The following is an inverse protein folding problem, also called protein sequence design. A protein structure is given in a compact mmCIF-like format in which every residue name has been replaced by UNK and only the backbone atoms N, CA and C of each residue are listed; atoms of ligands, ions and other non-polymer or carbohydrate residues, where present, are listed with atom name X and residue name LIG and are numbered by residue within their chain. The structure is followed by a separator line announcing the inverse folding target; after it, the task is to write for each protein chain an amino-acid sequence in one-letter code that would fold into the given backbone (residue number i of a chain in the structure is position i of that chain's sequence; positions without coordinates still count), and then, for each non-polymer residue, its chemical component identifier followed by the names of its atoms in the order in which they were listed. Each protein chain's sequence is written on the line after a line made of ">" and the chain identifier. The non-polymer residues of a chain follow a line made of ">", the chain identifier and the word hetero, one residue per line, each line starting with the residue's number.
data_IF_977633643476
#
_entry.id   IF_977633643476
#
_cell.length_a   1.000
_cell.length_b   1.000
_cell.length_c   1.000
_cell.angle_alpha   90.00
_cell.angle_beta   90.00
_cell.angle_gamma   90.00
#
_symmetry.space_group_name_H-M   'P 1'
#
loop_
_entity.id
_entity.type
_entity.pdbx_description
1 polymer ?
#
# COMPACT_ATOMS: atom_id res chain seq x y z
N UNK A 1 0.56 -25.58 -13.87
CA UNK A 1 0.96 -25.65 -12.00
C UNK A 1 0.37 -26.92 -11.65
N UNK A 2 0.30 -27.47 -10.78
CA UNK A 2 0.03 -28.84 -10.01
C UNK A 2 -1.45 -28.24 -9.61
N UNK A 3 -2.37 -28.98 -10.03
CA UNK A 3 -3.67 -28.41 -9.16
C UNK A 3 -4.05 -28.01 -7.67
N UNK A 4 -2.52 -28.42 -6.54
CA UNK A 4 -3.13 -28.22 -5.47
C UNK A 4 -2.86 -26.52 -5.07
N UNK A 5 -2.08 -26.16 -6.04
CA UNK A 5 -1.80 -24.49 -6.21
C UNK A 5 -2.97 -23.73 -6.40
N UNK A 6 -3.77 -24.11 -7.45
CA UNK A 6 -5.16 -23.55 -7.75
C UNK A 6 -5.79 -23.55 -6.24
N UNK A 7 -5.86 -24.54 -5.58
CA UNK A 7 -6.72 -24.77 -4.02
C UNK A 7 -6.16 -23.85 -3.17
N UNK A 8 -5.29 -23.39 -3.20
CA UNK A 8 -4.38 -22.68 -2.27
C UNK A 8 -4.97 -20.96 -2.54
N UNK A 9 -4.99 -20.69 -4.09
CA UNK A 9 -5.09 -19.50 -4.73
C UNK A 9 -6.25 -19.19 -4.23
N UNK A 10 -7.13 -20.43 -4.78
CA UNK A 10 -9.18 -19.99 -4.61
C UNK A 10 -9.14 -19.97 -2.81
N UNK A 11 -8.52 -20.53 -2.34
CA UNK A 11 -8.84 -19.82 -0.46
C UNK A 11 -8.12 -18.80 -0.15
N UNK A 12 -6.64 -18.23 -1.06
CA UNK A 12 -6.32 -17.12 -0.50
C UNK A 12 -7.49 -15.75 -1.29
N UNK A 13 -8.29 -16.25 -2.58
CA UNK A 13 -9.38 -15.18 -2.56
C UNK A 13 -10.13 -14.95 -1.88
N UNK A 14 -10.87 -15.96 -1.17
CA UNK A 14 -11.53 -16.08 -0.19
C UNK A 14 -11.49 -15.54 0.84
N UNK A 15 -10.16 -15.70 1.22
CA UNK A 15 -10.11 -15.65 2.62
C UNK A 15 -9.57 -13.39 2.60
N UNK A 16 -8.88 -13.49 1.09
CA UNK A 16 -8.72 -11.56 0.74
C UNK A 16 -9.97 -11.46 1.03
N UNK A 17 -11.38 -11.63 0.49
CA UNK A 17 -12.49 -11.24 -0.13
C UNK A 17 -13.04 -11.28 1.32
N UNK A 18 -13.16 -12.17 2.13
CA UNK A 18 -13.67 -11.98 3.47
C UNK A 18 -12.96 -10.87 4.78
N UNK A 19 -11.58 -10.96 4.76
CA UNK A 19 -11.25 -10.34 5.49
C UNK A 19 -10.87 -8.82 5.26
N UNK A 20 -10.99 -7.92 4.21
CA UNK A 20 -10.61 -7.00 3.29
C UNK A 20 -12.17 -5.86 3.57
N UNK A 21 -12.33 -5.62 4.22
CA UNK A 21 -13.15 -4.41 4.16
C UNK A 21 -14.59 -4.68 5.16
N UNK A 22 -15.16 -3.54 4.97
CA UNK A 22 -16.48 -3.85 6.33
C UNK A 22 -17.74 -4.48 6.15
N UNK A 23 -17.63 -5.07 4.89
CA UNK A 23 -18.66 -5.72 4.19
C UNK A 23 -17.86 -7.13 3.32
N UNK A 24 -18.03 -8.54 4.11
CA UNK A 24 -17.53 -9.49 3.31
C UNK A 24 -18.35 -9.81 1.93
N UNK A 25 -19.52 -9.33 1.62
CA UNK A 25 -20.09 -9.37 0.39
C UNK A 25 -19.34 -8.11 -0.73
N UNK A 26 -19.45 -6.84 -0.42
CA UNK A 26 -18.37 -6.03 -0.66
C UNK A 26 -17.07 -6.48 -1.08
N UNK A 27 -16.34 -6.94 -0.18
CA UNK A 27 -14.95 -7.66 -0.19
C UNK A 27 -14.93 -8.82 -1.19
N UNK A 28 -15.68 -9.87 -0.86
CA UNK A 28 -16.04 -11.09 -2.56
C UNK A 28 -15.84 -9.99 -3.85
N UNK A 29 -17.21 -9.23 -3.87
CA UNK A 29 -17.56 -8.48 -5.48
C UNK A 29 -16.08 -7.78 -5.44
N UNK A 30 -15.09 -6.68 -4.80
CA UNK A 30 -14.40 -6.42 -4.83
C UNK A 30 -13.29 -7.20 -5.49
N UNK A 31 -12.77 -8.71 -4.73
CA UNK A 31 -12.22 -9.44 -5.34
C UNK A 31 -12.73 -10.49 -6.83
N UNK A 32 -14.18 -10.61 -6.70
CA UNK A 32 -14.42 -11.17 -8.33
C UNK A 32 -13.94 -10.09 -9.18
N UNK A 33 -14.53 -8.89 -9.20
CA UNK A 33 -13.67 -7.59 -9.79
C UNK A 33 -12.62 -7.60 -10.08
N UNK A 34 -11.86 -7.75 -9.35
CA UNK A 34 -10.23 -7.59 -9.98
C UNK A 34 -9.91 -8.61 -10.26
N UNK A 35 -10.13 -10.03 -10.14
CA UNK A 35 -10.36 -11.22 -11.18
C UNK A 35 -10.47 -10.77 -12.40
N UNK A 36 -11.93 -10.44 -12.35
CA UNK A 36 -12.22 -10.44 -14.05
C UNK A 36 -11.44 -9.18 -15.00
N UNK A 37 -10.93 -8.35 -13.95
CA UNK A 37 -10.05 -7.40 -15.18
C UNK A 37 -8.84 -8.16 -15.67
N UNK A 38 -8.24 -9.13 -14.78
CA UNK A 38 -6.95 -9.49 -14.56
C UNK A 38 -6.82 -10.00 -15.71
N UNK A 39 -8.20 -11.01 -16.51
CA UNK A 39 -8.31 -11.81 -17.34
C UNK A 39 -8.37 -11.37 -18.71
N UNK A 40 -8.21 -9.80 -18.72
CA UNK A 40 -8.33 -9.16 -19.79
C UNK A 40 -6.88 -8.96 -20.72
N UNK A 41 -6.44 -9.82 -22.11
CA UNK A 41 -5.17 -9.83 -22.55
C UNK A 41 -4.96 -11.47 -23.22
N UNK A 42 -4.29 -11.48 -23.83
CA UNK A 42 -3.74 -12.93 -23.93
C UNK A 42 -3.58 -14.02 -22.92
N UNK A 43 -3.66 -14.67 -23.08
CA UNK A 43 -3.62 -15.88 -22.12
C UNK A 43 -2.20 -16.77 -22.46
N UNK A 44 -1.72 -16.69 -21.65
CA UNK A 44 -0.06 -17.48 -21.48
C UNK A 44 0.27 -18.49 -22.18
N UNK A 45 -0.95 -19.60 -21.98
CA UNK A 45 -0.69 -20.85 -22.08
C UNK A 45 -1.41 -21.17 -23.64
N UNK A 46 -2.43 -20.43 -23.75
CA UNK A 46 -3.37 -20.89 -25.33
C UNK A 46 -3.14 -20.18 -26.41
N UNK A 47 -2.46 -18.37 -26.00
CA UNK A 47 -2.28 -18.01 -26.94
C UNK A 47 -3.32 -16.79 -27.33
N UNK A 48 -4.41 -17.58 -27.20
CA UNK A 48 -5.70 -16.79 -27.39
C UNK A 48 -6.19 -15.30 -26.35
N UNK A 49 -6.34 -14.37 -26.84
CA UNK A 49 -7.01 -13.28 -26.45
C UNK A 49 -8.31 -13.19 -25.93
N UNK A 50 -8.84 -12.80 -24.83
CA UNK A 50 -9.38 -12.85 -23.82
C UNK A 50 -9.75 -11.50 -23.58
N UNK A 51 -11.26 -11.07 -23.32
CA UNK A 51 -12.49 -10.43 -23.14
C UNK A 51 -11.41 -9.05 -23.75
N UNK A 52 -10.59 -8.57 -25.10
CA UNK A 52 -10.18 -7.76 -25.60
C UNK A 52 -11.13 -7.27 -25.95
N UNK A 53 -12.20 -7.45 -26.70
CA UNK A 53 -13.37 -6.94 -27.72
C UNK A 53 -12.93 -6.41 -28.97
N UNK A 54 -11.64 -6.97 -28.96
CA UNK A 54 -11.09 -6.47 -30.59
C UNK A 54 -10.42 -5.41 -30.60
N UNK A 55 -10.43 -5.18 -29.14
CA UNK A 55 -8.92 -3.70 -29.32
C UNK A 55 -7.45 -4.57 -29.10
N UNK A 56 -6.95 -3.58 -29.71
CA UNK A 56 -5.41 -4.29 -29.85
C UNK A 56 -4.34 -4.11 -28.81
N UNK A 57 -5.05 -2.24 -28.23
CA UNK A 57 -4.32 -2.03 -26.87
C UNK A 57 -4.81 -2.70 -25.64
N UNK A 58 -5.79 -3.98 -25.48
CA UNK A 58 -6.06 -4.55 -24.54
C UNK A 58 -5.40 -6.33 -24.58
N UNK A 59 -4.55 -6.54 -25.72
CA UNK A 59 -4.24 -7.37 -26.06
C UNK A 59 -3.05 -7.82 -25.08
N UNK A 60 -2.55 -6.88 -25.06
CA UNK A 60 -1.26 -7.01 -23.72
C UNK A 60 -1.54 -6.84 -22.42
N UNK A 61 -3.02 -6.33 -22.60
CA UNK A 61 -3.43 -6.77 -21.12
C UNK A 61 -3.33 -5.24 -20.49
N UNK A 62 -3.99 -5.59 -19.01
CA UNK A 62 -4.00 -4.27 -18.19
C UNK A 62 -2.75 -4.23 -17.63
N UNK A 63 -1.86 -2.97 -17.67
CA UNK A 63 -0.82 -2.76 -16.90
C UNK A 63 -0.70 -2.41 -15.36
N UNK A 64 -0.53 -3.16 -14.70
CA UNK A 64 -0.42 -3.05 -12.96
C UNK A 64 -0.05 -1.63 -12.70
N UNK A 65 0.87 -0.96 -13.02
CA UNK A 65 1.17 0.82 -12.39
C UNK A 65 -0.11 1.36 -12.91
N UNK A 66 -0.64 1.46 -13.68
CA UNK A 66 -1.40 2.30 -14.53
C UNK A 66 -2.80 2.07 -13.82
N UNK A 67 -3.34 0.77 -13.12
CA UNK A 67 -4.43 0.25 -12.75
C UNK A 67 -4.10 1.01 -11.00
N UNK A 68 -2.65 0.66 -10.54
CA UNK A 68 -2.20 1.10 -8.94
C UNK A 68 -2.44 2.53 -8.80
N UNK A 69 -1.98 3.64 -9.69
CA UNK A 69 -2.35 4.75 -9.72
C UNK A 69 -3.22 5.29 -9.79
N UNK A 70 -4.43 4.78 -10.66
CA UNK A 70 -5.52 4.82 -10.48
C UNK A 70 -6.61 4.45 -9.07
N UNK A 71 -6.58 3.75 -9.09
CA UNK A 71 -6.78 3.05 -7.90
C UNK A 71 -7.58 3.94 -6.73
N UNK A 72 -5.86 4.32 -6.65
CA UNK A 72 -5.34 4.56 -5.12
C UNK A 72 -5.19 6.96 -5.73
N UNK A 73 -4.09 6.61 -6.02
CA UNK A 73 -3.81 7.98 -6.73
C UNK A 73 -4.94 9.07 -6.86
N UNK A 74 -5.32 8.85 -8.40
CA UNK A 74 -6.18 9.44 -8.90
C UNK A 74 -7.56 9.47 -8.07
N UNK A 75 -7.97 8.46 -7.58
CA UNK A 75 -9.07 8.47 -6.57
C UNK A 75 -9.08 9.17 -5.55
N UNK A 76 -8.07 9.65 -4.64
CA UNK A 76 -7.66 10.04 -3.90
C UNK A 76 -7.56 11.47 -4.06
N UNK A 77 -6.93 12.10 -5.33
CA UNK A 77 -7.08 13.20 -5.47
C UNK A 77 -8.36 13.83 -6.07
N UNK A 78 -9.21 12.72 -6.31
CA UNK A 78 -10.75 13.03 -6.70
C UNK A 78 -11.39 13.37 -5.17
N UNK A 79 -11.42 12.41 -4.09
CA UNK A 79 -11.51 12.93 -2.69
C UNK A 79 -11.11 14.08 -1.93
N UNK A 80 -10.31 14.00 -2.67
CA UNK A 80 -9.50 15.62 -1.29
C UNK A 80 -9.94 16.88 -2.12
N UNK A 81 -10.13 16.45 -3.77
CA UNK A 81 -10.63 18.01 -4.34
C UNK A 81 -11.72 18.45 -4.05
N UNK A 82 -12.59 16.88 -3.98
CA UNK A 82 -14.16 17.19 -3.19
C UNK A 82 -14.09 18.05 -1.90
N UNK A 83 -13.71 17.19 -0.76
CA UNK A 83 -13.21 17.68 0.07
C UNK A 83 -13.04 19.38 0.39
N UNK A 84 -11.82 19.71 -0.48
CA UNK A 84 -11.14 21.30 -0.34
C UNK A 84 -12.29 21.82 -0.62
N UNK A 85 -13.59 21.58 -1.41
CA UNK A 85 -14.55 22.60 -2.24
C UNK A 85 -15.21 22.73 -0.74
N UNK A 86 -15.29 21.68 -0.04
CA UNK A 86 -16.59 21.76 1.24
C UNK A 86 -15.89 22.08 2.54
N UNK A 87 -14.34 22.08 2.40
CA UNK A 87 -13.85 22.61 3.83
C UNK A 87 -13.56 23.97 3.86
N UNK A 88 -14.09 24.96 4.20
CA UNK A 88 -13.36 26.59 4.63
C UNK A 88 -11.94 25.83 5.20
N UNK A 89 -10.74 26.58 4.53
CA UNK A 89 -9.63 26.90 5.06
C UNK A 89 -9.68 26.61 6.76
N UNK A 90 -8.90 25.65 7.51
CA UNK A 90 -8.35 25.83 8.82
C UNK A 90 -7.52 26.93 8.65
N UNK A 91 -7.79 28.04 9.45
CA UNK A 91 -6.74 28.94 10.06
C UNK A 91 -5.33 28.46 10.89
N UNK A 92 -4.35 28.14 10.02
CA UNK A 92 -3.70 27.54 10.47
C UNK A 92 -2.88 28.82 11.67
N UNK A 93 -2.96 28.80 12.81
CA UNK A 93 -2.55 29.61 13.59
C UNK A 93 -1.19 30.11 13.51
N UNK A 94 -0.35 31.13 12.30
CA UNK A 94 0.82 30.92 12.03
C UNK A 94 2.01 31.31 13.38
N UNK A 95 1.15 32.10 14.16
CA UNK A 95 2.24 32.40 15.47
C UNK A 95 2.83 30.97 16.10
N UNK A 96 1.87 30.01 15.73
CA UNK A 96 2.74 28.35 16.41
C UNK A 96 3.95 27.72 14.97
N UNK A 97 3.58 28.62 14.56
CA UNK A 97 4.46 28.20 12.72
C UNK A 97 6.43 28.41 13.76
N UNK A 98 6.08 29.47 13.88
CA UNK A 98 7.27 30.53 14.59
C UNK A 98 8.29 30.30 15.51
N UNK A 99 7.56 28.59 16.57
CA UNK A 99 8.13 28.59 17.90
C UNK A 99 9.70 27.29 17.09
N UNK A 100 10.61 27.48 17.47
CA UNK A 100 11.53 26.01 17.00
C UNK A 100 11.32 25.05 17.82
N UNK A 101 10.71 25.20 18.72
CA UNK A 101 10.67 23.98 19.59
C UNK A 101 9.38 23.10 19.52
N UNK A 102 8.68 23.65 18.57
CA UNK A 102 7.43 22.79 18.33
C UNK A 102 7.63 22.12 17.21
N UNK A 103 8.65 22.21 16.43
CA UNK A 103 9.00 21.30 15.08
C UNK A 103 10.08 19.98 15.49
N UNK A 104 10.31 19.56 16.62
CA UNK A 104 11.05 18.56 17.07
C UNK A 104 10.52 17.84 17.89
N UNK A 105 10.25 16.61 17.74
CA UNK A 105 10.59 15.28 18.90
C UNK A 105 11.12 15.36 19.60
N UNK A 106 11.32 16.07 21.03
CA UNK A 106 12.17 16.24 21.91
C UNK A 106 12.85 14.65 22.73
N UNK A 107 13.81 14.41 23.02
CA UNK A 107 14.08 13.23 23.58
C UNK A 107 13.53 13.02 25.22
N UNK A 108 13.07 13.86 25.55
CA UNK A 108 11.98 13.71 26.83
C UNK A 108 10.69 13.70 26.28
N UNK A 109 10.37 13.60 25.61
CA UNK A 109 8.94 13.17 25.10
C UNK A 109 9.09 12.35 24.48
N UNK A 110 10.74 11.55 23.51
CA UNK A 110 10.81 10.29 23.20
C UNK A 110 10.67 8.90 24.48
N UNK A 111 11.46 9.15 25.00
CA UNK A 111 11.17 8.73 26.78
C UNK A 111 10.25 8.46 26.98
N UNK A 112 8.77 9.27 27.07
CA UNK A 112 7.74 9.34 27.45
C UNK A 112 7.23 8.35 26.76
N UNK A 113 7.06 8.41 25.54
CA UNK A 113 6.37 7.80 24.50
C UNK A 113 6.91 6.22 24.06
N UNK A 114 8.00 5.98 24.72
CA UNK A 114 8.91 4.70 24.39
C UNK A 114 8.31 3.75 24.86
N UNK A 115 7.63 3.76 25.74
CA UNK A 115 6.96 1.98 26.01
C UNK A 115 5.15 1.95 25.55
N UNK A 116 4.81 3.33 25.12
CA UNK A 116 3.68 3.13 24.35
C UNK A 116 3.96 2.42 22.66
N UNK A 117 4.90 3.15 22.23
CA UNK A 117 5.78 2.59 21.01
C UNK A 117 6.24 1.20 20.95
N UNK A 118 6.94 1.00 22.01
CA UNK A 118 6.91 -0.38 21.63
C UNK A 118 5.34 -1.65 22.01
N UNK A 119 5.05 -0.93 22.82
CA UNK A 119 3.39 -1.79 22.63
C UNK A 119 2.56 -1.54 21.84
N UNK A 120 2.33 -0.12 21.01
CA UNK A 120 1.66 -0.28 19.69
C UNK A 120 2.71 -0.80 18.47
N UNK A 121 4.37 -1.37 18.45
CA UNK A 121 4.52 -2.17 17.77
C UNK A 121 4.34 -3.25 17.74
N UNK A 122 4.30 -3.67 19.10
CA UNK A 122 3.60 -4.99 18.97
C UNK A 122 2.33 -5.20 18.42
N UNK A 123 1.14 -4.51 18.46
CA UNK A 123 0.05 -4.89 17.97
C UNK A 123 -0.06 -4.75 16.77
N UNK A 124 0.81 -3.58 15.83
CA UNK A 124 1.25 -3.71 14.50
C UNK A 124 1.72 -5.04 14.05
N UNK A 125 3.06 -5.47 14.82
CA UNK A 125 3.02 -6.51 13.87
C UNK A 125 2.51 -8.22 14.01
N UNK A 126 1.63 -8.06 15.02
CA UNK A 126 0.37 -9.20 15.82
C UNK A 126 -0.30 -8.88 13.71
N UNK A 127 -1.16 -7.65 13.95
CA UNK A 127 -1.85 -7.67 12.89
C UNK A 127 -1.50 -7.64 11.33
N UNK A 128 0.26 -6.74 11.09
CA UNK A 128 0.92 -7.01 10.10
C UNK A 128 1.15 -8.79 9.33
N UNK A 129 0.96 -9.83 10.08
CA UNK A 129 0.85 -11.12 9.88
C UNK A 129 0.00 -11.34 9.31
N UNK A 130 -1.35 -11.24 9.63
CA UNK A 130 -2.48 -11.29 9.66
C UNK A 130 -2.79 -10.84 8.01
N UNK A 131 -3.12 -11.33 6.95
CA UNK A 131 -3.10 -10.73 5.24
C UNK A 131 -4.54 -10.31 5.54
N UNK A 132 -5.04 -8.64 4.90
CA UNK A 132 -5.87 -7.87 4.43
C UNK A 132 -6.30 -7.17 5.46
N UNK A 133 -5.85 -7.07 6.61
CA UNK A 133 -6.22 -6.01 7.81
C UNK A 133 -5.66 -4.94 7.65
N UNK A 134 -4.14 -4.87 7.33
CA UNK A 134 -3.87 -3.39 7.06
C UNK A 134 -3.15 -3.27 8.15
N UNK A 135 -2.53 -1.50 7.29
CA UNK A 135 -1.69 -0.87 9.16
C UNK A 135 -2.87 -0.11 9.46
N UNK A 136 -3.77 0.05 8.62
CA UNK A 136 -5.05 0.97 9.09
C UNK A 136 -5.34 0.39 10.40
N UNK A 137 -5.94 -0.65 10.38
CA UNK A 137 -6.70 -1.62 11.26
C UNK A 137 -5.62 -1.56 12.86
N UNK A 138 -4.01 -2.01 12.18
CA UNK A 138 -3.52 -1.53 13.43
C UNK A 138 -3.18 -0.04 13.88
N UNK A 139 -3.39 0.88 13.31
CA UNK A 139 -3.39 2.00 13.92
C UNK A 139 -4.57 2.71 14.93
N UNK A 140 -5.76 1.78 14.55
CA UNK A 140 -6.99 2.20 15.55
C UNK A 140 -6.79 1.33 16.14
N UNK A 141 -6.57 -0.09 16.19
CA UNK A 141 -6.37 -0.54 17.65
C UNK A 141 -5.33 -0.01 18.25
N UNK A 142 -3.63 0.10 18.19
CA UNK A 142 -3.26 0.77 19.00
C UNK A 142 -3.54 2.00 19.54
N UNK A 143 -4.02 2.81 18.80
CA UNK A 143 -4.69 4.08 19.49
C UNK A 143 -6.31 3.87 20.42
N UNK A 144 -6.95 3.06 20.28
CA UNK A 144 -7.64 2.75 20.98
C UNK A 144 -7.12 2.18 22.09
N UNK A 145 -6.26 1.07 22.33
CA UNK A 145 -6.03 0.02 23.66
C UNK A 145 -5.27 1.12 24.22
N UNK A 146 -4.19 1.99 23.55
CA UNK A 146 -3.47 3.43 24.42
C UNK A 146 -4.15 4.15 24.97
N UNK A 147 -4.78 4.62 24.28
CA UNK A 147 -6.17 5.72 24.90
C UNK A 147 -6.76 5.21 26.10
N UNK A 148 -7.07 3.96 25.90
CA UNK A 148 -8.13 2.89 27.19
C UNK A 148 -6.62 3.03 28.42
N UNK A 149 -5.41 2.42 28.28
CA UNK A 149 -4.74 2.86 29.56
C UNK A 149 -3.96 4.01 30.03
N UNK A 150 -4.56 4.98 29.06
CA UNK A 150 -4.14 6.56 29.04
C UNK A 150 -4.16 6.92 30.91
N UNK A 151 -4.06 7.67 31.28
CA UNK A 151 -4.46 8.13 32.70
C UNK A 151 -5.68 9.76 32.10
N UNK A 152 -4.94 10.24 31.19
CA UNK A 152 -5.42 11.60 30.60
C UNK A 152 -6.65 11.24 29.62
N UNK A 153 -7.40 10.52 29.69
CA UNK A 153 -8.53 10.14 28.60
C UNK A 153 -8.88 11.10 27.26
N UNK A 154 -9.18 12.47 28.32
CA UNK A 154 -9.65 13.57 27.54
C UNK A 154 -8.95 14.26 26.24
N UNK A 155 -7.69 14.30 26.91
CA UNK A 155 -6.82 14.33 26.35
C UNK A 155 -6.31 14.13 25.00
N UNK A 156 -6.39 12.43 24.59
CA UNK A 156 -6.47 11.98 23.37
C UNK A 156 -7.33 12.55 22.66
N UNK A 157 -6.86 12.73 21.47
CA UNK A 157 -7.94 13.48 19.85
C UNK A 157 -7.43 15.07 19.92
N UNK A 158 -6.81 15.88 20.74
CA UNK A 158 -6.51 17.37 21.01
C UNK A 158 -5.15 17.47 20.78
N UNK A 159 -4.39 16.91 20.42
CA UNK A 159 -2.68 16.99 19.74
C UNK A 159 -2.22 16.48 20.75
N UNK A 160 -1.99 15.84 21.48
CA UNK A 160 -1.37 14.85 22.47
C UNK A 160 -0.03 14.07 21.51
N UNK A 161 1.01 14.31 22.00
CA UNK A 161 2.37 12.88 21.42
C UNK A 161 1.72 11.71 21.53
N UNK A 162 1.40 11.32 22.59
CA UNK A 162 0.71 9.88 22.36
C UNK A 162 0.14 9.84 21.29
N UNK A 163 -1.17 10.46 21.46
CA UNK A 163 -1.77 9.89 20.60
C UNK A 163 -1.73 9.94 19.24
N UNK A 164 -0.82 10.23 18.66
CA UNK A 164 0.16 10.10 17.36
C UNK A 164 1.17 8.94 17.50
N UNK A 165 1.95 8.91 18.44
CA UNK A 165 2.97 8.18 18.64
C UNK A 165 2.29 6.45 18.70
N UNK A 166 1.01 6.19 19.05
CA UNK A 166 0.67 5.04 19.17
C UNK A 166 0.09 4.32 17.79
N UNK A 167 -0.66 5.14 16.76
CA UNK A 167 -0.93 4.66 15.74
C UNK A 167 0.47 4.33 14.80
N UNK A 168 0.79 5.79 14.60
CA UNK A 168 2.34 5.66 13.66
C UNK A 168 3.42 4.28 14.03
N UNK A 169 3.31 4.17 15.18
CA UNK A 169 3.97 3.37 15.99
C UNK A 169 3.69 1.86 15.16
N UNK A 170 2.52 1.66 15.18
CA UNK A 170 1.41 0.43 15.30
C UNK A 170 1.92 0.51 13.35
N UNK A 171 1.84 1.44 12.65
CA UNK A 171 1.73 1.84 11.39
C UNK A 171 3.13 0.95 10.80
N UNK A 172 4.10 1.49 11.25
CA UNK A 172 5.40 1.23 10.87
C UNK A 172 5.79 -0.36 11.17
N UNK A 173 5.08 -0.14 12.15
CA UNK A 173 5.32 -2.32 12.56
C UNK A 173 4.79 -2.84 11.78
N UNK A 174 3.89 -2.73 10.98
CA UNK A 174 3.07 -3.70 10.00
C UNK A 174 3.57 -4.11 8.98
N UNK A 175 4.92 -3.35 8.67
CA UNK A 175 5.78 -3.48 7.55
C UNK A 175 6.56 -4.59 7.32
N UNK A 176 7.26 -4.97 8.03
CA UNK A 176 8.11 -5.85 8.22
C UNK A 176 7.27 -7.62 8.56
N UNK A 177 6.47 -7.51 9.28
CA UNK A 177 5.63 -9.17 9.46
C UNK A 177 4.49 -8.98 8.52
N UNK A 178 3.97 -8.04 7.74
CA UNK A 178 3.22 -8.30 6.52
C UNK A 178 4.53 -9.01 5.17
N UNK A 179 5.04 -9.21 4.90
CA UNK A 179 6.33 -9.93 4.52
C UNK A 179 6.31 -11.31 4.58
N UNK A 180 5.82 -11.66 5.70
CA UNK A 180 5.53 -13.44 6.23
C UNK A 180 4.96 -14.26 5.34
N UNK A 181 3.49 -13.61 5.44
CA UNK A 181 2.78 -14.24 4.70
C UNK A 181 2.59 -14.34 3.00
N UNK A 182 3.74 -12.78 2.69
CA UNK A 182 4.07 -12.46 1.12
C UNK A 182 4.87 -13.81 0.70
N UNK A 183 6.23 -13.52 1.13
CA UNK A 183 7.43 -14.45 1.07
C UNK A 183 6.92 -16.52 1.30
N UNK A 184 6.33 -16.49 2.76
CA UNK A 184 6.17 -18.04 2.79
C UNK A 184 4.69 -18.99 2.31
N UNK A 185 4.05 -17.95 1.95
CA UNK A 185 2.59 -18.35 0.85
C UNK A 185 2.43 -17.58 -0.28
N UNK A 186 2.92 -16.71 -0.63
CA UNK A 186 2.63 -16.01 -1.69
C UNK A 186 1.36 -15.08 -1.57
N UNK A 187 0.59 -14.65 -0.02
CA UNK A 187 -0.39 -13.99 -0.13
C UNK A 187 0.33 -12.65 0.23
N UNK A 188 -0.18 -11.63 -0.43
CA UNK A 188 -0.08 -10.04 0.21
C UNK A 188 -0.90 -9.97 0.93
N UNK A 189 -0.45 -9.30 1.73
CA UNK A 189 -1.42 -8.78 3.25
C UNK A 189 -1.70 -7.42 3.17
N UNK A 190 -1.01 -6.82 2.15
CA UNK A 190 -1.16 -5.17 1.92
C UNK A 190 -1.28 -5.06 0.59
N UNK A 191 -1.58 -4.04 -0.11
CA UNK A 191 -1.34 -3.21 -1.45
C UNK A 191 -0.02 -2.77 -1.58
N UNK A 192 1.08 -2.65 -0.80
CA UNK A 192 2.11 -2.66 -1.00
C UNK A 192 3.15 -3.99 -1.29
N UNK A 193 2.57 -5.33 -0.25
CA UNK A 193 2.50 -6.43 -0.82
C UNK A 193 2.41 -6.52 -1.90
N UNK A 194 1.35 -6.71 -2.74
CA UNK A 194 0.68 -7.17 -4.14
C UNK A 194 1.67 -6.10 -5.00
N UNK A 195 2.43 -5.36 -5.04
CA UNK A 195 3.47 -4.62 -6.04
C UNK A 195 4.90 -4.97 -5.74
N UNK A 196 5.21 -5.54 -4.40
CA UNK A 196 6.02 -6.26 -4.50
C UNK A 196 6.07 -7.49 -4.90
N UNK A 197 4.79 -8.24 -4.80
CA UNK A 197 4.59 -9.71 -5.62
C UNK A 197 4.76 -9.43 -7.18
N UNK A 198 4.24 -8.21 -7.80
CA UNK A 198 4.31 -7.83 -8.89
C UNK A 198 5.93 -7.79 -9.31
N UNK A 199 6.79 -7.10 -8.33
CA UNK A 199 7.87 -6.45 -8.80
C UNK A 199 8.73 -8.03 -8.77
N UNK A 200 8.56 -8.95 -8.01
CA UNK A 200 8.82 -10.14 -7.68
C UNK A 200 9.05 -11.05 -8.83
N UNK A 201 7.78 -11.21 -9.68
CA UNK A 201 7.41 -11.57 -10.39
C UNK A 201 8.46 -11.57 -12.14
N UNK A 202 8.29 -9.76 -12.37
CA UNK A 202 8.76 -9.29 -13.28
C UNK A 202 10.69 -9.64 -13.32
N UNK A 203 11.01 -10.03 -12.03
CA UNK A 203 12.33 -10.61 -12.04
C UNK A 203 12.74 -12.07 -11.60
N UNK A 204 11.48 -12.67 -12.46
CA UNK A 204 11.33 -14.06 -12.27
C UNK A 204 11.74 -14.59 -11.09
N UNK A 205 11.29 -14.10 -10.03
CA UNK A 205 10.92 -14.60 -8.26
C UNK A 205 9.75 -15.20 -8.26
N UNK A 206 9.63 -16.26 -7.98
CA UNK A 206 8.25 -16.61 -7.60
C UNK A 206 8.02 -16.52 -5.80
N UNK A 207 7.39 -15.98 -5.88
CA UNK A 207 6.74 -15.67 -4.05
C UNK A 207 6.03 -17.38 -3.70
N UNK A 208 6.42 -16.88 -2.10
CA UNK A 208 6.07 -18.81 -1.30
C UNK A 208 7.46 -19.43 -1.04
N UNK A 209 7.38 -20.52 -0.88
CA UNK A 209 8.68 -21.18 -0.10
C UNK A 209 9.76 -21.64 -0.93
N UNK A 210 9.43 -21.59 -2.40
CA UNK A 210 10.81 -21.25 -2.98
C UNK A 210 11.31 -20.30 -3.13
N UNK A 211 11.05 -18.99 -2.52
CA UNK A 211 12.06 -17.83 -2.81
C UNK A 211 13.00 -18.01 -1.41
N UNK A 212 12.90 -18.52 -0.69
CA UNK A 212 13.85 -19.17 0.35
C UNK A 212 15.30 -20.18 -0.50
N UNK A 213 14.53 -20.97 -1.82
CA UNK A 213 15.70 -22.18 -2.10
C UNK A 213 17.07 -20.97 -2.95
N UNK A 214 17.85 -22.03 -2.94
CA UNK A 214 19.40 -22.26 -3.51
C UNK A 214 19.00 -21.94 -5.37
N UNK A 215 18.54 -22.79 -5.91
CA UNK A 215 18.39 -23.23 -7.14
C UNK A 215 16.82 -23.00 -7.83
N UNK A 216 17.00 -22.55 -8.94
CA UNK A 216 18.16 -22.39 -10.08
C UNK A 216 18.29 -20.86 -9.74
N UNK A 217 19.66 -20.81 -10.27
CA UNK A 217 20.11 -19.30 -10.32
C UNK A 217 19.46 -18.12 -10.95
N UNK A 218 18.87 -16.78 -10.04
CA UNK A 218 18.20 -16.06 -11.28
C UNK A 218 19.50 -14.77 -11.36
N UNK A 219 19.23 -14.17 -12.50
CA UNK A 219 20.34 -12.83 -13.25
C UNK A 219 19.63 -11.73 -12.89
N UNK A 220 20.17 -11.12 -12.03
CA UNK A 220 19.38 -9.86 -11.07
C UNK A 220 20.41 -9.07 -11.11
N UNK A 221 20.20 -7.73 -11.89
CA UNK A 221 21.32 -6.53 -11.39
C UNK A 221 22.59 -6.70 -12.39
N UNK A 222 22.38 -7.46 -13.41
CA UNK A 222 23.86 -8.24 -14.39
C UNK A 222 25.09 -8.91 -13.47
N UNK A 223 24.23 -9.50 -12.37
CA UNK A 223 24.81 -10.95 -11.36
C UNK A 223 23.92 -12.21 -11.41
N UNK A 224 24.29 -13.07 -11.62
CA UNK A 224 23.55 -15.02 -10.82
C UNK A 224 23.97 -14.55 -9.46
N UNK A 225 22.80 -14.81 -8.90
CA UNK A 225 22.36 -15.14 -6.91
C UNK A 225 21.39 -15.93 -7.14
N UNK A 226 21.28 -16.47 -6.11
CA UNK A 226 20.18 -17.36 -5.83
C UNK A 226 19.22 -16.91 -5.03
N UNK A 227 17.69 -17.44 -5.46
CA UNK A 227 16.64 -16.62 -4.73
C UNK A 227 16.45 -15.77 -3.35
N UNK A 228 17.59 -16.81 -2.86
CA UNK A 228 17.64 -16.97 -0.91
C UNK A 228 18.66 -15.49 -1.08
N UNK A 229 19.65 -15.63 -1.45
CA UNK A 229 20.45 -14.34 -1.89
C UNK A 229 19.98 -12.95 -1.80
N UNK A 230 19.14 -12.76 -3.14
CA UNK A 230 18.15 -12.05 -3.16
C UNK A 230 17.54 -11.39 -1.79
N UNK A 231 16.53 -12.12 -1.35
CA UNK A 231 15.86 -12.08 -0.44
C UNK A 231 16.68 -11.95 1.01
N UNK A 232 17.76 -12.43 1.34
CA UNK A 232 18.58 -11.79 2.34
C UNK A 232 18.72 -10.62 1.87
N UNK A 233 19.59 -10.56 1.18
CA UNK A 233 19.67 -8.96 0.40
C UNK A 233 18.56 -7.68 0.54
N UNK A 234 17.62 -8.11 0.42
CA UNK A 234 15.99 -7.51 0.72
C UNK A 234 16.03 -6.59 1.47
N UNK A 235 16.50 -8.12 2.92
CA UNK A 235 16.08 -7.61 3.94
C UNK A 235 17.25 -6.83 4.54
N UNK A 236 18.31 -7.14 4.30
CA UNK A 236 19.81 -5.95 4.70
C UNK A 236 19.44 -4.91 4.14
N UNK A 237 18.84 -4.69 2.77
CA UNK A 237 18.40 -3.58 2.38
C UNK A 237 17.52 -2.48 2.93
N UNK A 238 16.49 -3.42 3.78
CA UNK A 238 15.15 -2.77 4.25
C UNK A 238 15.62 -2.29 5.98
N UNK A 239 16.51 -2.76 6.45
CA UNK A 239 16.93 -2.57 7.35
C UNK A 239 17.74 -1.09 7.31
N UNK A 240 18.88 -1.16 6.35
CA UNK A 240 19.60 0.21 6.17
C UNK A 240 18.89 1.47 5.79
N UNK A 241 17.53 0.62 4.94
CA UNK A 241 16.76 1.62 4.93
C UNK A 241 16.07 2.32 5.81
N UNK A 242 15.85 1.79 6.83
CA UNK A 242 14.71 2.01 8.40
C UNK A 242 15.56 3.42 8.66
N UNK A 243 17.02 2.62 8.80
CA UNK A 243 18.06 3.75 9.45
C UNK A 243 18.34 5.23 8.34
N UNK A 244 18.29 5.12 7.64
CA UNK A 244 18.10 6.39 6.80
C UNK A 244 16.95 6.77 6.75
N UNK A 245 15.59 6.31 6.43
CA UNK A 245 14.64 6.23 6.55
C UNK A 245 14.06 7.37 7.97
N UNK A 246 14.50 7.14 9.19
CA UNK A 246 14.49 7.74 10.66
C UNK A 246 15.34 8.88 10.52
N UNK A 247 16.45 8.99 10.07
CA UNK A 247 17.58 10.07 10.06
C UNK A 247 16.99 11.09 9.07
N UNK A 248 16.75 10.78 8.00
CA UNK A 248 15.69 11.52 6.59
C UNK A 248 14.73 12.03 7.28
N UNK A 249 13.40 11.49 7.90
CA UNK A 249 12.01 11.81 8.54
C UNK A 249 12.57 13.24 9.44
N UNK A 250 13.82 12.62 10.68
CA UNK A 250 13.72 13.37 11.71
C UNK A 250 14.20 14.97 11.08
N UNK A 251 15.09 14.82 10.20
CA UNK A 251 15.25 16.45 9.67
C UNK A 251 14.62 16.68 8.93
N UNK A 252 13.67 16.42 7.87
CA UNK A 252 12.97 16.75 6.63
C UNK A 252 11.82 17.08 7.22
N UNK A 253 11.14 16.47 8.01
CA UNK A 253 9.86 16.73 8.62
C UNK A 253 9.42 17.94 8.91
N UNK A 254 10.25 18.56 9.83
CA UNK A 254 10.02 20.15 9.75
C UNK A 254 10.09 21.06 8.89
N UNK A 255 10.91 20.60 7.57
CA UNK A 255 11.19 21.06 6.50
C UNK A 255 9.39 21.22 5.36
N UNK A 256 9.32 19.83 5.47
CA UNK A 256 8.55 19.60 4.60
C UNK A 256 6.76 19.93 4.96
N UNK A 257 6.64 20.01 6.14
CA UNK A 257 5.39 20.00 7.29
C UNK A 257 5.08 22.18 6.91
N UNK A 258 6.39 22.75 6.86
CA UNK A 258 6.47 23.89 6.41
C UNK A 258 6.03 24.40 5.22
N UNK A 259 7.02 23.75 4.21
CA UNK A 259 6.40 23.54 2.86
C UNK A 259 5.14 23.57 2.84
N UNK A 260 4.12 22.43 3.36
CA UNK A 260 2.92 21.90 2.84
C UNK A 260 2.29 23.04 3.90
N UNK A 261 2.36 23.16 4.72
CA UNK A 261 1.74 24.96 5.44
C UNK A 261 1.61 25.78 5.16
N UNK A 262 2.55 26.34 3.92
CA UNK A 262 2.63 27.40 2.99
C UNK A 262 1.74 26.92 1.42
N UNK A 263 1.82 25.96 1.29
CA UNK A 263 1.40 25.57 -0.47
C UNK A 263 0.12 25.70 -0.22
N UNK A 264 -0.59 26.42 -0.77
CA UNK A 264 -2.26 25.82 -0.83
C UNK A 264 -2.59 24.70 -1.40
N UNK A 265 -3.53 23.86 -0.94
CA UNK A 265 -3.71 22.68 -1.39
C UNK A 265 -4.34 22.67 -3.13
N UNK A 266 -4.77 23.74 -2.96
CA UNK A 266 -5.65 23.37 -4.13
C UNK A 266 -4.29 23.74 -5.27
N UNK A 267 -3.40 23.89 -5.45
CA UNK A 267 -2.32 23.58 -6.07
C UNK A 267 -1.49 22.18 -6.10
N UNK A 268 -0.99 21.66 -4.92
CA UNK A 268 -1.13 20.47 -4.44
C UNK A 268 -1.49 19.19 -5.50
N UNK A 269 -3.02 19.30 -5.32
CA UNK A 269 -3.60 18.29 -5.80
C UNK A 269 -3.42 17.80 -7.30
N UNK A 270 -3.69 19.18 -8.31
CA UNK A 270 -3.55 18.93 -9.90
C UNK A 270 -1.85 18.61 -10.39
N UNK A 271 -1.32 19.20 -9.91
CA UNK A 271 -0.10 18.43 -10.13
C UNK A 271 0.71 17.17 -9.25
N UNK A 272 -0.67 16.66 -8.37
CA UNK A 272 -0.15 15.29 -8.10
C UNK A 272 -0.88 14.27 -9.00
N UNK A 273 -2.07 15.07 -9.45
CA UNK A 273 -2.31 14.52 -10.64
C UNK A 273 -1.88 14.33 -11.91
N UNK A 274 -1.28 15.39 -12.29
CA UNK A 274 -0.70 15.64 -13.80
C UNK A 274 1.11 14.35 -13.35
N UNK A 275 1.65 14.76 -12.38
CA UNK A 275 2.62 13.40 -12.44
C UNK A 275 2.07 12.12 -12.23
N UNK A 276 1.00 12.04 -11.61
CA UNK A 276 0.19 10.35 -11.98
C UNK A 276 -0.03 10.41 -13.29
N UNK A 277 -0.34 10.77 -14.30
CA UNK A 277 -0.69 10.86 -15.60
C UNK A 277 0.63 10.55 -16.59
N UNK A 278 1.76 11.32 -15.90
CA UNK A 278 3.09 10.66 -16.82
C UNK A 278 3.85 9.75 -16.04
N UNK A 279 3.43 9.25 -14.87
CA UNK A 279 3.86 8.02 -14.38
C UNK A 279 3.48 6.76 -14.61
N UNK A 280 1.94 6.81 -15.36
CA UNK A 280 1.39 5.69 -15.88
C UNK A 280 1.52 5.91 -17.27
N UNK A 281 2.15 6.95 -18.23
CA UNK A 281 2.52 7.06 -19.28
C UNK A 281 3.45 6.41 -19.37
N UNK A 282 4.71 6.85 -18.55
CA UNK A 282 5.96 5.95 -18.32
C UNK A 282 5.97 4.42 -18.32
N UNK A 283 5.30 3.90 -17.38
CA UNK A 283 5.01 2.59 -17.48
C UNK A 283 5.26 1.77 -19.01
N UNK A 284 4.50 2.21 -19.91
CA UNK A 284 4.75 1.34 -20.89
C UNK A 284 5.25 2.24 -22.36
N UNK A 285 5.15 3.17 -22.08
CA UNK A 285 5.20 4.79 -23.04
C UNK A 285 3.54 4.71 -23.92
N UNK A 286 2.53 4.39 -23.46
CA UNK A 286 1.38 4.08 -23.69
C UNK A 286 0.24 5.18 -23.23
N UNK A 287 -0.07 5.62 -24.46
CA UNK A 287 -1.20 6.84 -24.05
C UNK A 287 -2.67 6.13 -23.22
N UNK A 288 -2.85 4.77 -23.67
CA UNK A 288 -4.05 4.00 -22.98
C UNK A 288 -3.90 3.55 -21.71
N UNK A 289 -2.96 3.52 -21.20
CA UNK A 289 -1.81 3.55 -19.81
C UNK A 289 -2.59 4.74 -19.06
N UNK A 290 -2.14 5.88 -19.83
CA UNK A 290 -3.55 6.63 -18.88
C UNK A 290 -4.63 7.00 -19.12
N UNK A 291 -5.16 6.34 -19.91
CA UNK A 291 -6.39 6.60 -20.27
C UNK A 291 -7.03 5.19 -19.04
N UNK A 292 -6.37 4.09 -18.92
CA UNK A 292 -6.98 3.35 -17.78
C UNK A 292 -6.54 3.93 -16.67
N UNK A 293 -5.46 4.39 -16.24
CA UNK A 293 -5.46 5.39 -15.07
C UNK A 293 -6.37 6.29 -14.39
N UNK A 294 -7.13 7.07 -15.73
CA UNK A 294 -8.32 7.93 -15.26
C UNK A 294 -9.20 6.93 -15.01
N UNK A 295 -9.65 5.78 -15.73
CA UNK A 295 -11.01 5.31 -15.74
C UNK A 295 -10.87 4.46 -14.16
N UNK A 296 -10.11 3.85 -14.02
CA UNK A 296 -9.83 3.23 -12.61
C UNK A 296 -9.58 4.03 -11.39
N UNK A 297 -8.63 5.72 -11.78
CA UNK A 297 -9.26 6.33 -10.74
C UNK A 297 -10.75 6.78 -10.53
N UNK A 298 -11.48 6.63 -11.72
CA UNK A 298 -13.00 7.20 -11.27
C UNK A 298 -14.01 5.75 -10.97
N UNK A 299 -13.63 4.28 -10.71
CA UNK A 299 -13.37 3.29 -10.33
C UNK A 299 -13.48 3.17 -8.71
N UNK A 300 -11.98 3.68 -8.40
CA UNK A 300 -11.52 3.78 -7.44
C UNK A 300 -12.27 4.47 -6.57
N UNK A 301 -12.55 5.97 -7.17
CA UNK A 301 -13.80 6.61 -6.47
C UNK A 301 -15.10 6.35 -5.78
N UNK A 302 -15.73 5.40 -7.10
CA UNK A 302 -16.56 4.99 -6.48
C UNK A 302 -16.66 3.94 -5.52
N UNK A 303 -15.60 2.74 -5.74
CA UNK A 303 -15.41 1.77 -4.48
C UNK A 303 -15.34 2.57 -3.06
N UNK A 304 -14.40 4.03 -3.24
CA UNK A 304 -14.37 4.20 -1.87
C UNK A 304 -15.69 5.02 -1.11
N UNK A 305 -16.16 5.80 -2.02
CA UNK A 305 -17.41 6.67 -1.64
C UNK A 305 -18.65 5.17 -1.22
N UNK A 306 -18.24 4.23 -1.96
CA UNK A 306 -19.43 2.72 -1.57
C UNK A 306 -18.93 2.19 -0.82
N UNK A 307 -18.07 2.10 0.17
CA UNK A 307 -17.19 1.17 1.18
C UNK A 307 -17.09 -0.41 0.51
N UNK A 308 -16.66 -0.21 -1.24
CA UNK A 308 -15.86 -1.36 -1.40
C UNK A 308 -14.64 -1.19 -1.66
N UNK A 309 -13.71 -2.69 -1.15
CA UNK A 309 -12.23 -2.97 -0.71
C UNK A 309 -11.49 -2.89 -2.16
N UNK A 310 -11.02 -1.53 -2.24
CA UNK A 310 -9.42 -1.13 -3.25
C UNK A 310 -8.36 -2.08 -3.25
N UNK A 311 -8.01 -2.66 -1.70
CA UNK A 311 -7.11 -3.72 -1.82
C UNK A 311 -6.99 -4.90 -2.37
N UNK A 312 -8.81 -5.17 -1.71
CA UNK A 312 -8.83 -6.91 -2.12
C UNK A 312 -8.94 -6.79 -3.72
N UNK A 313 -9.81 -5.93 -4.36
CA UNK A 313 -9.54 -5.49 -5.98
C UNK A 313 -8.10 -5.51 -6.52
N UNK A 314 -7.12 -5.26 -5.64
CA UNK A 314 -5.80 -4.75 -6.35
C UNK A 314 -5.32 -6.69 -6.20
N UNK A 315 -5.09 -7.07 -4.91
CA UNK A 315 -4.65 -8.14 -4.32
C UNK A 315 -5.21 -9.43 -5.76
N UNK A 316 -6.55 -9.25 -5.95
CA UNK A 316 -6.93 -10.58 -6.63
C UNK A 316 -6.66 -10.12 -8.25
N UNK A 317 -6.46 -8.97 -8.46
CA UNK A 317 -6.11 -8.81 -9.63
C UNK A 317 -4.26 -8.98 -10.36
N UNK A 318 -3.45 -9.27 -8.90
CA UNK A 318 -2.17 -9.42 -9.07
C UNK A 318 -2.26 -11.44 -8.70
N UNK A 319 -2.64 -11.74 -7.82
CA UNK A 319 -2.92 -13.23 -7.68
C UNK A 319 -3.22 -13.91 -9.08
N UNK A 320 -4.51 -13.53 -9.80
CA UNK A 320 -4.99 -13.82 -11.26
C UNK A 320 -3.86 -13.84 -12.16
N UNK A 321 -3.14 -12.58 -12.28
CA UNK A 321 -2.21 -12.61 -13.61
C UNK A 321 -0.70 -13.54 -12.83
N UNK A 322 -0.71 -14.46 -11.74
CA UNK A 322 0.09 -15.44 -11.30
C UNK A 322 -0.57 -16.39 -11.43
N UNK A 323 -1.33 -16.71 -11.69
CA UNK A 323 -2.47 -17.89 -12.05
C UNK A 323 -2.42 -18.50 -13.36
N UNK A 324 -2.34 -17.60 -14.29
CA UNK A 324 -2.18 -17.75 -15.77
C UNK A 324 -0.82 -17.98 -15.98
#
# INVERSE_FOLDING_TARGET
>A
GPPENFAIYLMAFFVVGSVVGDSIIKGIVSTLFGAAIALIGEDTITGQFKMTMGIDELESGMALVPLLIGVFVISEVIIQAEKAAKVKMIDLDKSKLDDPNAHYFTWPEFKRCFPLMFRSSIYGSLIGMMPGLGSSVACFVAYGEEKRRAKNKDEWGTGVVEGIAAPESANNAVSGPSMIPLLTLGIPGSTIAAVLIGMFLVNGLQVGPQIFATEPPLFVAGQMMSPREFIFGVFAAGLVGIGAYAIIGYFAAPLIGRAIAVLPTQYLYPVIFMISLAASYSSRASIWDVGFAILFGVIGYGMRRTNFSAAAFIIAFVLTSSME
#
